data_IF_184851617077
#
_entry.id   IF_184851617077
#
_cell.length_a   1.000
_cell.length_b   1.000
_cell.length_c   1.000
_cell.angle_alpha   90.00
_cell.angle_beta   90.00
_cell.angle_gamma   90.00
#
_symmetry.space_group_name_H-M   'P 1'
#
loop_
_entity.id
_entity.type
_entity.pdbx_description
1 polymer ?
#
# COMPACT_ATOMS: atom_id res chain seq x y z
N UNK A 1 -18.25 1.80 -48.28
CA UNK A 1 -18.26 2.07 -46.70
C UNK A 1 -17.03 2.76 -46.32
N UNK A 2 -16.39 4.26 -46.31
CA UNK A 2 -15.10 3.88 -45.47
C UNK A 2 -15.20 3.93 -44.22
N UNK A 3 -14.16 3.34 -43.61
CA UNK A 3 -14.01 3.08 -42.49
C UNK A 3 -14.87 4.51 -40.96
N UNK A 4 -15.78 4.81 -40.55
CA UNK A 4 -16.30 5.58 -40.27
C UNK A 4 -15.51 6.59 -38.58
N UNK A 5 -14.79 5.81 -38.62
CA UNK A 5 -13.86 5.76 -37.27
C UNK A 5 -12.09 5.65 -37.40
N UNK A 6 -12.03 7.25 -37.08
CA UNK A 6 -10.33 7.19 -36.78
C UNK A 6 -9.83 6.80 -35.98
N UNK A 7 -8.55 5.98 -35.88
CA UNK A 7 -8.16 4.91 -35.11
C UNK A 7 -8.14 5.56 -33.60
N UNK A 8 -7.72 6.62 -33.64
CA UNK A 8 -7.38 7.50 -32.46
C UNK A 8 -8.32 8.17 -31.27
N UNK A 9 -9.88 8.20 -32.46
CA UNK A 9 -11.08 8.60 -31.87
C UNK A 9 -11.35 6.64 -30.82
N UNK A 10 -11.24 5.55 -31.53
CA UNK A 10 -11.39 4.22 -31.35
C UNK A 10 -10.37 4.49 -29.80
N UNK A 11 -9.07 4.73 -30.15
CA UNK A 11 -8.05 4.21 -28.66
C UNK A 11 -8.94 5.47 -27.78
N UNK A 12 -9.32 7.16 -28.17
CA UNK A 12 -9.69 7.83 -27.00
C UNK A 12 -11.19 7.13 -26.05
N UNK A 13 -11.86 6.05 -26.62
CA UNK A 13 -13.01 5.82 -25.95
C UNK A 13 -12.94 4.61 -25.44
N UNK A 14 -11.45 3.88 -25.47
CA UNK A 14 -11.20 2.61 -24.22
C UNK A 14 -10.49 3.32 -23.48
N UNK A 15 -9.61 4.76 -22.89
CA UNK A 15 -9.25 5.04 -22.31
C UNK A 15 -10.16 5.77 -21.21
N UNK A 16 -11.31 6.30 -21.67
CA UNK A 16 -12.53 6.71 -20.89
C UNK A 16 -12.78 5.48 -20.02
N UNK A 17 -12.95 4.37 -20.76
CA UNK A 17 -13.68 3.30 -19.48
C UNK A 17 -12.52 2.60 -18.71
N UNK A 18 -11.22 2.90 -18.75
CA UNK A 18 -10.46 2.23 -18.00
C UNK A 18 -10.41 3.27 -16.90
N UNK A 19 -10.95 2.07 -15.47
CA UNK A 19 -10.80 2.23 -14.23
C UNK A 19 -9.23 2.67 -13.79
N UNK A 20 -9.43 3.86 -12.93
CA UNK A 20 -8.05 3.92 -12.22
C UNK A 20 -7.90 2.67 -11.35
N UNK A 21 -6.16 1.93 -11.26
CA UNK A 21 -6.06 1.75 -9.72
C UNK A 21 -6.73 1.40 -8.55
N UNK A 22 -7.02 2.91 -8.61
CA UNK A 22 -7.33 3.17 -7.11
C UNK A 22 -9.28 2.80 -7.03
N UNK A 23 -9.82 2.51 -8.09
CA UNK A 23 -10.70 2.41 -8.38
C UNK A 23 -11.36 0.70 -7.84
N UNK A 24 -10.22 0.23 -7.79
CA UNK A 24 -10.36 -1.48 -7.54
C UNK A 24 -9.56 -1.79 -6.26
N UNK A 25 -8.46 -0.36 -5.51
CA UNK A 25 -7.55 -0.55 -4.58
C UNK A 25 -7.96 0.67 -3.82
N UNK A 26 -8.11 0.67 -2.82
CA UNK A 26 -7.70 1.71 -1.59
C UNK A 26 -6.06 1.53 -1.27
N UNK A 27 -5.33 2.25 -1.92
CA UNK A 27 -4.10 2.14 -1.28
C UNK A 27 -3.83 3.19 -0.20
N UNK A 28 -5.12 4.43 0.31
CA UNK A 28 -4.68 4.31 1.99
C UNK A 28 -4.98 3.38 2.28
N UNK A 29 -6.09 2.82 2.56
CA UNK A 29 -6.01 1.60 3.46
C UNK A 29 -5.14 0.50 3.58
N UNK A 30 -4.24 0.21 2.11
CA UNK A 30 -3.10 -0.82 2.04
C UNK A 30 -1.95 0.25 2.93
N UNK A 31 -2.05 1.71 2.62
CA UNK A 31 -0.70 1.66 3.64
C UNK A 31 -0.72 1.89 4.74
N UNK A 32 -2.39 2.27 5.06
CA UNK A 32 -2.33 2.36 6.80
C UNK A 32 -1.87 1.06 7.93
N UNK A 33 -2.39 0.00 6.90
CA UNK A 33 -2.22 -1.11 7.11
C UNK A 33 -0.38 -1.27 7.23
N UNK A 34 0.12 -1.21 6.44
CA UNK A 34 1.27 -1.73 5.92
C UNK A 34 2.50 -1.13 7.16
N UNK A 35 2.05 0.84 7.30
CA UNK A 35 2.45 1.11 8.23
C UNK A 35 2.58 1.05 9.99
N UNK A 36 1.24 0.35 9.99
CA UNK A 36 1.02 -0.66 11.50
C UNK A 36 1.78 -1.82 11.64
N UNK A 37 2.18 -2.24 11.14
CA UNK A 37 2.65 -3.59 10.43
C UNK A 37 4.03 -3.23 10.60
N UNK A 38 4.42 -2.45 10.06
CA UNK A 38 6.15 -1.72 9.89
C UNK A 38 6.33 -1.38 11.26
N UNK A 39 6.12 -0.93 12.47
CA UNK A 39 6.17 -0.28 13.56
C UNK A 39 6.24 -1.58 14.65
N UNK A 40 5.52 -3.03 14.45
CA UNK A 40 5.68 -4.13 14.92
C UNK A 40 6.65 -4.98 14.79
N UNK A 41 7.49 -4.65 13.74
CA UNK A 41 8.38 -5.36 13.19
C UNK A 41 9.65 -4.82 13.50
N UNK A 42 9.49 -3.75 13.33
CA UNK A 42 10.86 -3.19 14.28
C UNK A 42 10.88 -3.10 15.46
N UNK A 43 9.78 -3.05 15.98
CA UNK A 43 9.69 -3.01 17.55
C UNK A 43 10.26 -4.58 17.76
N UNK A 44 10.20 -5.28 17.24
CA UNK A 44 10.24 -7.21 16.92
C UNK A 44 11.83 -6.69 16.79
N UNK A 45 12.49 -6.52 15.63
CA UNK A 45 13.61 -6.14 15.46
C UNK A 45 14.58 -6.23 16.66
N UNK A 46 14.50 -4.61 17.45
CA UNK A 46 15.18 -4.09 18.24
C UNK A 46 15.16 -4.98 19.54
N UNK A 47 14.44 -5.76 19.93
CA UNK A 47 14.01 -6.80 20.74
C UNK A 47 15.48 -7.72 20.60
N UNK A 48 15.97 -8.33 18.96
CA UNK A 48 16.78 -9.46 18.64
C UNK A 48 18.34 -9.24 19.35
N UNK A 49 18.09 -8.02 19.91
CA UNK A 49 19.37 -7.78 20.12
C UNK A 49 19.81 -7.68 21.61
N UNK A 50 18.41 -7.63 22.39
CA UNK A 50 18.55 -7.31 23.77
C UNK A 50 19.30 -8.11 25.14
N UNK A 51 19.65 -8.21 25.64
CA UNK A 51 20.93 -7.99 27.05
C UNK A 51 19.79 -8.23 28.07
N UNK A 52 18.75 -7.58 28.63
CA UNK A 52 17.43 -7.72 29.30
C UNK A 52 16.28 -7.37 28.47
N UNK A 53 15.33 -8.47 28.19
CA UNK A 53 14.38 -8.90 27.83
C UNK A 53 12.64 -8.53 28.24
N UNK A 54 13.37 -8.51 29.46
CA UNK A 54 12.07 -7.53 30.68
C UNK A 54 12.10 -6.13 30.34
N UNK A 55 13.13 -5.96 30.54
CA UNK A 55 13.08 -4.24 30.68
C UNK A 55 12.75 -3.52 29.34
N UNK A 56 13.60 -4.53 28.61
CA UNK A 56 13.18 -4.06 26.94
C UNK A 56 11.99 -3.92 26.42
N UNK A 57 10.86 -5.13 26.35
CA UNK A 57 9.81 -5.26 26.60
C UNK A 57 8.79 -4.23 27.29
N UNK A 58 9.38 -3.69 28.27
CA UNK A 58 8.44 -2.99 29.28
C UNK A 58 9.21 -1.44 28.70
N UNK A 59 9.64 -0.99 27.95
CA UNK A 59 10.27 0.26 27.04
C UNK A 59 9.36 0.29 26.20
N UNK A 60 9.44 -0.93 25.17
CA UNK A 60 8.64 -1.12 23.70
C UNK A 60 6.85 -0.93 24.10
N UNK A 61 6.83 -1.16 24.96
CA UNK A 61 5.29 -1.02 25.59
C UNK A 61 4.72 0.10 25.55
N UNK A 62 5.43 1.20 26.33
CA UNK A 62 5.37 2.37 26.54
C UNK A 62 5.50 3.23 24.87
N UNK A 63 5.58 3.18 23.75
CA UNK A 63 5.58 3.63 22.52
C UNK A 63 4.04 3.40 21.61
#
# INVERSE_FOLDING_TARGET
MNNITPFDDFMASLKETNATLGYFCDFKKCSKNLAEVAIKLNALNSLLGSKDLKTDIFRAKSF
#
